data_IF_582601084676
#
_entry.id   IF_582601084676
#
_cell.length_a   1.000
_cell.length_b   1.000
_cell.length_c   1.000
_cell.angle_alpha   90.00
_cell.angle_beta   90.00
_cell.angle_gamma   90.00
#
_symmetry.space_group_name_H-M   'P 1'
#
loop_
_entity.id
_entity.type
_entity.pdbx_description
1 polymer ?
#
# COMPACT_ATOMS: atom_id res chain seq x y z
N UNK A 1 -11.11 2.19 -33.28
CA UNK A 1 -9.59 1.21 -33.25
C UNK A 1 -10.30 0.53 -31.85
N UNK A 2 -9.21 -0.98 -31.99
CA UNK A 2 -9.80 -2.11 -31.38
C UNK A 2 -8.70 -1.47 -29.89
N UNK A 3 -9.73 -1.90 -28.65
CA UNK A 3 -9.06 -1.34 -27.35
C UNK A 3 -7.97 -2.54 -27.09
N UNK A 4 -7.20 -2.24 -27.56
CA UNK A 4 -6.02 -2.95 -27.12
C UNK A 4 -5.81 -3.09 -25.04
N UNK A 5 -6.40 -4.14 -24.96
CA UNK A 5 -6.37 -4.38 -23.29
C UNK A 5 -5.15 -4.21 -22.75
N UNK A 6 -4.84 -2.57 -22.30
CA UNK A 6 -3.74 -2.83 -21.51
C UNK A 6 -3.54 -3.70 -20.02
N UNK A 7 -2.25 -4.02 -20.35
CA UNK A 7 -1.57 -5.36 -19.23
C UNK A 7 -0.97 -4.29 -18.68
N UNK A 8 -1.35 -4.16 -17.13
CA UNK A 8 -0.44 -3.54 -16.30
C UNK A 8 0.66 -4.25 -15.63
N UNK A 9 1.35 -3.64 -15.48
CA UNK A 9 2.36 -4.11 -14.34
C UNK A 9 3.26 -4.06 -13.51
N UNK A 10 4.02 -4.39 -12.77
CA UNK A 10 4.33 -3.87 -11.52
C UNK A 10 5.83 -2.88 -11.40
N UNK A 11 6.40 -2.50 -13.03
CA UNK A 11 6.80 -1.34 -13.56
C UNK A 11 5.70 0.49 -13.56
N UNK A 12 4.66 -0.03 -13.31
CA UNK A 12 3.16 1.07 -14.12
C UNK A 12 3.23 1.64 -12.83
N UNK A 13 3.36 3.02 -12.91
CA UNK A 13 2.82 4.26 -11.89
C UNK A 13 1.85 4.94 -12.10
N UNK A 14 0.20 4.03 -11.64
CA UNK A 14 -1.52 5.05 -11.70
C UNK A 14 -1.32 6.13 -11.40
N UNK A 15 -1.50 7.78 -11.85
CA UNK A 15 -2.50 8.70 -11.23
C UNK A 15 -3.79 8.63 -11.54
N UNK A 16 -4.70 8.58 -10.92
CA UNK A 16 -6.33 8.68 -10.86
C UNK A 16 -6.67 10.20 -10.92
N UNK A 17 -7.21 10.18 -12.46
CA UNK A 17 -7.83 11.83 -12.72
C UNK A 17 -9.45 11.58 -12.48
N UNK A 18 -9.56 12.09 -11.31
CA UNK A 18 -11.31 12.45 -11.15
C UNK A 18 -11.56 13.68 -10.58
N UNK A 19 -12.51 13.83 -11.54
CA UNK A 19 -13.33 15.43 -11.68
C UNK A 19 -14.68 15.38 -12.40
N UNK A 20 -15.57 16.42 -12.11
CA UNK A 20 -16.58 16.54 -12.59
C UNK A 20 -16.64 16.27 -14.30
N UNK A 21 -17.82 16.35 -14.80
CA UNK A 21 -18.16 16.75 -16.43
C UNK A 21 -17.67 17.49 -16.91
N UNK A 22 -17.23 18.24 -18.03
CA UNK A 22 -16.29 19.61 -17.77
C UNK A 22 -15.27 19.92 -17.28
N UNK A 23 -14.79 19.38 -16.09
CA UNK A 23 -13.83 19.76 -15.37
C UNK A 23 -11.87 19.91 -15.88
N UNK A 24 -12.17 18.70 -17.11
CA UNK A 24 -11.04 19.65 -17.82
C UNK A 24 -9.82 18.05 -17.94
N UNK A 25 -10.68 16.94 -17.25
CA UNK A 25 -9.62 15.64 -17.16
C UNK A 25 -8.91 14.94 -18.23
N UNK A 26 -9.70 15.02 -19.53
CA UNK A 26 -8.88 15.09 -20.68
C UNK A 26 -8.04 16.19 -21.48
N UNK A 27 -8.50 17.51 -21.22
CA UNK A 27 -7.81 18.23 -21.59
C UNK A 27 -6.12 18.37 -20.64
N UNK A 28 -6.23 18.05 -19.77
CA UNK A 28 -4.93 18.12 -18.40
C UNK A 28 -4.40 16.59 -19.05
N UNK A 29 -4.67 15.63 -19.53
CA UNK A 29 -4.19 14.29 -19.98
C UNK A 29 -3.43 14.90 -21.30
N UNK A 30 -4.77 14.92 -22.22
CA UNK A 30 -3.68 15.75 -23.64
C UNK A 30 -2.56 16.81 -23.70
N UNK A 31 -2.78 17.76 -22.23
CA UNK A 31 -1.62 18.88 -22.14
C UNK A 31 -0.72 18.20 -21.75
N UNK A 32 -1.19 16.70 -21.02
CA UNK A 32 0.51 16.46 -20.23
C UNK A 32 1.24 14.94 -21.22
N UNK A 33 0.46 15.26 -22.08
CA UNK A 33 1.11 14.17 -23.48
C UNK A 33 1.68 14.88 -24.49
N UNK A 34 1.38 15.99 -25.01
CA UNK A 34 1.28 16.74 -25.79
C UNK A 34 1.39 16.28 -26.70
N UNK A 35 -0.04 15.20 -27.16
CA UNK A 35 -0.89 14.81 -27.88
C UNK A 35 -2.42 14.61 -27.71
N UNK A 36 -3.58 14.33 -28.53
CA UNK A 36 -4.76 14.28 -28.51
C UNK A 36 -5.06 12.71 -28.30
N UNK A 37 -4.84 11.87 -27.58
CA UNK A 37 -5.34 10.30 -26.95
C UNK A 37 -6.16 10.33 -26.02
N UNK A 38 -6.96 11.56 -25.73
CA UNK A 38 -8.60 11.38 -24.95
C UNK A 38 -9.48 12.36 -26.05
N UNK A 39 -10.23 11.59 -26.92
CA UNK A 39 -12.10 12.34 -26.56
C UNK A 39 -12.32 13.96 -26.07
N UNK A 40 -11.99 14.93 -26.55
CA UNK A 40 -12.43 16.25 -25.90
C UNK A 40 -13.85 16.44 -26.85
N UNK A 41 -14.68 16.50 -25.97
CA UNK A 41 -16.06 16.23 -26.25
C UNK A 41 -16.51 18.03 -26.13
N UNK A 42 -16.92 19.31 -26.98
CA UNK A 42 -17.07 20.24 -27.01
C UNK A 42 -18.44 20.41 -26.31
N UNK A 43 -19.09 19.37 -26.33
CA UNK A 43 -20.65 19.20 -25.82
C UNK A 43 -21.02 18.38 -24.65
N UNK A 44 -21.69 19.09 -23.84
CA UNK A 44 -21.52 18.83 -22.43
C UNK A 44 -22.85 17.54 -21.91
N UNK A 45 -21.89 16.27 -22.67
CA UNK A 45 -22.53 14.85 -22.53
C UNK A 45 -21.33 14.12 -22.08
N UNK A 46 -20.62 13.05 -20.75
CA UNK A 46 -19.55 12.59 -20.85
C UNK A 46 -18.79 11.73 -21.64
N UNK A 47 -18.20 12.11 -22.32
CA UNK A 47 -17.47 11.03 -23.54
C UNK A 47 -16.64 9.95 -23.26
N UNK A 48 -16.32 9.86 -21.85
CA UNK A 48 -15.92 8.88 -21.07
C UNK A 48 -16.43 7.84 -20.43
N UNK A 49 -17.07 6.52 -21.05
CA UNK A 49 -18.13 5.63 -20.71
C UNK A 49 -17.41 4.29 -19.32
N UNK A 50 -15.58 4.47 -19.70
CA UNK A 50 -15.29 3.36 -18.91
C UNK A 50 -13.71 4.27 -18.68
N UNK A 51 -13.20 3.82 -17.51
CA UNK A 51 -11.94 4.28 -17.41
C UNK A 51 -10.80 3.76 -17.94
N UNK A 52 -10.08 4.72 -18.70
CA UNK A 52 -9.00 4.73 -20.20
C UNK A 52 -7.59 5.44 -19.64
N UNK A 53 -7.26 3.69 -19.20
CA UNK A 53 -5.62 4.20 -18.74
C UNK A 53 -4.79 5.04 -20.03
N UNK A 54 -3.81 5.80 -19.70
CA UNK A 54 -2.76 6.53 -20.80
C UNK A 54 -1.56 6.25 -20.48
N UNK A 55 -0.49 5.75 -20.99
CA UNK A 55 0.82 5.70 -20.68
C UNK A 55 1.76 6.41 -20.85
N UNK A 56 2.54 6.87 -20.15
CA UNK A 56 3.73 7.78 -20.64
C UNK A 56 5.29 6.82 -20.30
N UNK A 57 6.11 6.93 -21.29
CA UNK A 57 6.90 5.77 -21.35
C UNK A 57 7.94 6.88 -22.33
N UNK A 58 9.16 7.04 -22.18
CA UNK A 58 9.67 7.35 -20.51
C UNK A 58 9.30 8.03 -19.43
N UNK A 59 9.18 8.07 -18.50
CA UNK A 59 9.10 8.95 -17.67
C UNK A 59 9.92 10.39 -17.85
N UNK A 60 9.53 11.85 -18.34
CA UNK A 60 10.43 12.55 -18.65
C UNK A 60 11.35 13.04 -16.95
N UNK A 61 12.45 13.13 -16.93
CA UNK A 61 13.47 14.07 -15.97
C UNK A 61 13.31 13.26 -14.67
N UNK A 62 12.99 12.14 -14.77
CA UNK A 62 13.00 11.34 -13.53
C UNK A 62 14.11 10.05 -13.54
N UNK A 63 15.37 10.10 -14.00
CA UNK A 63 16.29 9.38 -14.04
C UNK A 63 16.24 7.87 -13.20
N UNK A 64 15.36 8.15 -11.49
CA UNK A 64 15.51 6.81 -10.64
C UNK A 64 14.26 6.37 -11.10
N UNK A 65 13.15 6.36 -12.12
CA UNK A 65 12.11 5.90 -12.59
C UNK A 65 12.45 5.28 -13.83
N UNK A 66 13.39 5.17 -14.59
CA UNK A 66 13.98 4.44 -15.26
C UNK A 66 13.16 2.99 -15.89
N UNK A 67 12.54 2.99 -16.61
CA UNK A 67 11.70 1.71 -17.28
C UNK A 67 10.88 1.44 -16.49
N UNK A 68 10.09 2.02 -15.38
CA UNK A 68 8.89 2.43 -14.89
C UNK A 68 8.29 3.20 -16.43
N UNK A 69 6.81 3.21 -15.91
CA UNK A 69 6.02 3.88 -17.17
C UNK A 69 4.77 4.54 -16.26
N UNK A 70 4.05 5.88 -16.69
CA UNK A 70 3.44 6.51 -15.66
C UNK A 70 2.15 6.28 -16.65
N UNK A 71 1.06 5.88 -15.61
CA UNK A 71 -0.16 5.78 -16.25
C UNK A 71 -1.15 6.79 -15.81
N UNK A 72 -1.56 7.74 -16.59
CA UNK A 72 -2.64 8.19 -16.04
C UNK A 72 -3.99 8.03 -16.60
N UNK A 73 -4.61 7.46 -15.28
CA UNK A 73 -6.08 7.31 -15.62
C UNK A 73 -7.42 8.39 -16.10
N UNK A 74 -7.79 8.16 -17.01
CA UNK A 74 -9.18 9.45 -17.38
C UNK A 74 -9.97 8.20 -16.82
N UNK A 75 -10.98 8.85 -16.18
CA UNK A 75 -12.32 8.87 -15.41
C UNK A 75 -13.76 9.02 -15.62
N UNK A 76 -14.36 8.66 -16.06
CA UNK A 76 -15.64 9.05 -15.87
C UNK A 76 -16.02 10.17 -15.29
N UNK A 77 -16.68 11.51 -15.52
CA UNK A 77 -16.96 12.58 -14.59
C UNK A 77 -18.50 12.34 -13.57
N UNK A 78 -18.32 12.59 -12.70
CA UNK A 78 -19.43 12.75 -11.91
C UNK A 78 -20.28 13.66 -11.94
N UNK A 79 -21.57 13.68 -12.93
CA UNK A 79 -22.14 15.18 -12.76
C UNK A 79 -23.70 14.76 -12.55
N UNK A 80 -24.48 15.37 -11.67
CA UNK A 80 -26.09 14.55 -11.32
C UNK A 80 -27.19 14.62 -12.57
N UNK A 81 -26.67 15.19 -13.79
CA UNK A 81 -27.57 15.10 -14.74
C UNK A 81 -28.66 13.80 -14.59
N UNK A 82 -27.56 12.81 -14.69
CA UNK A 82 -28.33 11.06 -14.66
C UNK A 82 -28.72 10.51 -13.17
N UNK A 83 -28.96 11.00 -11.89
CA UNK A 83 -28.84 11.12 -10.74
C UNK A 83 -27.99 10.39 -10.19
N UNK A 84 -27.98 10.42 -8.53
CA UNK A 84 -26.67 10.23 -7.20
C UNK A 84 -26.54 8.47 -7.55
N UNK A 85 -27.04 7.53 -8.27
CA UNK A 85 -26.75 6.34 -8.24
C UNK A 85 -25.70 5.79 -9.39
N UNK A 86 -26.10 7.24 -10.44
CA UNK A 86 -24.83 7.11 -11.20
C UNK A 86 -23.48 7.11 -11.04
N UNK A 87 -23.51 8.35 -9.89
CA UNK A 87 -22.06 8.82 -9.84
C UNK A 87 -21.44 7.59 -8.66
N UNK A 88 -22.13 7.20 -7.89
CA UNK A 88 -21.62 5.54 -6.81
C UNK A 88 -21.18 4.46 -8.20
N UNK A 89 -21.91 4.41 -9.23
CA UNK A 89 -21.47 3.56 -10.11
C UNK A 89 -20.15 3.64 -10.89
N UNK A 90 -20.28 5.05 -10.95
CA UNK A 90 -18.91 5.40 -11.95
C UNK A 90 -17.57 5.54 -10.49
N UNK A 91 -18.07 5.74 -9.20
CA UNK A 91 -17.09 5.62 -8.37
C UNK A 91 -16.74 3.75 -8.42
N UNK A 92 -18.10 3.03 -8.25
CA UNK A 92 -17.48 1.30 -8.11
C UNK A 92 -16.80 1.39 -9.30
N UNK A 93 -16.62 1.40 -10.36
CA UNK A 93 -15.81 1.39 -11.49
C UNK A 93 -14.36 1.78 -11.64
N UNK A 94 -14.08 3.06 -11.48
CA UNK A 94 -12.77 3.06 -10.66
C UNK A 94 -12.33 2.50 -10.12
N UNK A 95 -12.58 2.12 -8.41
CA UNK A 95 -12.31 1.53 -7.70
C UNK A 95 -11.76 0.05 -7.77
N UNK A 96 -12.53 -0.53 -8.23
CA UNK A 96 -12.48 -1.93 -9.34
C UNK A 96 -10.96 -1.79 -10.34
N UNK A 97 -11.71 -0.76 -11.18
CA UNK A 97 -9.99 -0.42 -11.79
C UNK A 97 -8.69 -0.17 -11.34
N UNK A 98 -9.06 0.65 -10.29
CA UNK A 98 -7.66 0.95 -9.16
C UNK A 98 -7.40 -0.71 -8.59
N UNK A 99 -8.04 -1.89 -8.02
CA UNK A 99 -8.10 -2.92 -7.34
C UNK A 99 -7.36 -3.81 -8.27
N UNK A 100 -8.30 -4.05 -9.55
CA UNK A 100 -7.45 -4.52 -10.52
C UNK A 100 -5.92 -4.49 -10.65
N UNK A 101 -6.31 -3.23 -10.91
CA UNK A 101 -4.73 -2.27 -11.53
C UNK A 101 -3.81 -2.67 -10.11
N UNK A 102 -3.84 -2.88 -8.90
CA UNK A 102 -3.23 -2.98 -7.76
C UNK A 102 -3.05 -4.83 -7.70
N UNK A 103 -4.09 -5.36 -7.73
CA UNK A 103 -3.58 -6.77 -7.95
C UNK A 103 -3.13 -7.22 -8.99
N UNK A 104 -2.74 -6.55 -10.46
CA UNK A 104 -1.50 -6.49 -11.66
C UNK A 104 -0.29 -5.96 -11.31
N UNK A 105 0.03 -5.56 -9.82
CA UNK A 105 0.82 -5.17 -9.42
C UNK A 105 1.40 -3.70 -9.65
N UNK A 106 0.38 -2.66 -10.46
CA UNK A 106 1.00 -1.69 -10.58
C UNK A 106 0.71 -0.69 -9.16
N UNK A 107 1.70 0.40 -9.16
CA UNK A 107 1.91 0.93 -8.13
C UNK A 107 0.81 2.01 -8.23
N UNK A 108 -0.54 2.23 -7.08
CA UNK A 108 -1.28 3.83 -7.54
C UNK A 108 -0.93 5.05 -6.26
N UNK A 109 0.06 5.46 -7.73
CA UNK A 109 0.62 6.76 -7.17
C UNK A 109 0.32 7.54 -6.70
N UNK A 110 -0.90 8.22 -7.17
CA UNK A 110 -1.93 8.99 -6.52
C UNK A 110 -3.28 9.69 -7.38
N UNK A 111 -4.07 10.42 -6.59
CA UNK A 111 -5.36 10.71 -7.30
C UNK A 111 -4.98 12.51 -7.70
N UNK A 112 -5.75 12.68 -8.68
CA UNK A 112 -5.57 14.30 -8.96
C UNK A 112 -7.46 14.74 -9.45
N UNK A 113 -7.78 15.26 -7.85
CA UNK A 113 -8.80 15.92 -8.55
C UNK A 113 -9.29 17.06 -9.01
N UNK A 114 -9.05 17.16 -10.11
CA UNK A 114 -9.55 17.86 -11.55
C UNK A 114 -10.91 18.90 -10.73
N UNK A 115 -10.96 20.12 -10.54
CA UNK A 115 -11.81 21.25 -9.79
C UNK A 115 -11.58 22.51 -10.84
N UNK A 116 -12.80 22.57 -11.55
CA UNK A 116 -13.03 23.60 -12.22
C UNK A 116 -13.30 24.94 -10.96
N UNK A 117 -12.80 25.72 -11.27
CA UNK A 117 -12.71 26.93 -10.34
C UNK A 117 -13.78 27.98 -10.70
N UNK A 118 -14.43 27.69 -11.94
CA UNK A 118 -15.51 28.79 -13.00
C UNK A 118 -17.08 28.80 -11.86
N UNK A 119 -16.67 27.31 -11.37
CA UNK A 119 -18.36 26.53 -11.32
C UNK A 119 -18.99 27.73 -10.34
N UNK A 120 -19.56 27.48 -9.13
CA UNK A 120 -20.34 28.79 -8.49
C UNK A 120 -20.91 28.51 -7.11
N UNK A 121 -21.29 27.31 -7.03
CA UNK A 121 -22.05 26.31 -6.19
C UNK A 121 -20.49 24.92 -5.45
N UNK A 122 -20.45 25.36 -4.66
CA UNK A 122 -19.84 23.75 -4.04
C UNK A 122 -20.93 23.23 -3.43
N UNK A 123 -20.83 21.99 -4.14
CA UNK A 123 -22.70 21.39 -3.75
C UNK A 123 -22.38 20.76 -2.36
N UNK A 124 -23.54 20.28 -1.90
CA UNK A 124 -23.61 19.29 -0.76
C UNK A 124 -22.59 17.89 -0.93
N UNK A 125 -22.72 17.30 -2.45
CA UNK A 125 -22.36 15.97 -2.70
C UNK A 125 -21.13 15.93 -3.25
N UNK A 126 -20.66 17.20 -3.71
CA UNK A 126 -18.54 17.57 -3.86
C UNK A 126 -18.03 17.54 -2.15
N UNK A 127 -18.89 18.11 -1.10
CA UNK A 127 -18.61 17.97 0.31
C UNK A 127 -18.51 16.85 0.45
N UNK A 128 -19.34 15.88 0.12
CA UNK A 128 -19.62 14.53 0.82
C UNK A 128 -18.85 13.58 0.19
N UNK A 129 -18.37 13.98 -1.00
CA UNK A 129 -17.28 12.75 -2.04
C UNK A 129 -15.93 13.35 -1.48
N UNK A 130 -15.75 14.86 -1.02
CA UNK A 130 -14.17 14.77 0.11
C UNK A 130 -14.43 14.50 1.03
N UNK A 131 -15.21 14.78 1.92
CA UNK A 131 -15.51 15.28 3.44
C UNK A 131 -15.85 13.35 4.12
N UNK A 132 -15.76 12.60 3.02
CA UNK A 132 -15.79 11.19 3.85
C UNK A 132 -14.34 10.18 3.72
N UNK A 133 -13.41 10.74 4.10
CA UNK A 133 -11.84 9.76 4.40
C UNK A 133 -12.01 8.36 4.48
N UNK A 134 -13.34 8.33 5.30
CA UNK A 134 -13.41 6.89 6.00
C UNK A 134 -13.93 6.18 4.62
N UNK A 135 -14.67 6.57 4.18
CA UNK A 135 -15.23 5.59 2.64
C UNK A 135 -14.44 6.23 1.11
N UNK A 136 -14.00 7.03 1.20
CA UNK A 136 -13.46 7.18 -0.46
C UNK A 136 -12.86 5.94 -0.84
N UNK A 137 -13.22 5.44 -1.85
CA UNK A 137 -12.37 4.14 -2.40
C UNK A 137 -10.94 4.44 -3.45
N UNK A 138 -10.69 5.80 -3.24
CA UNK A 138 -9.80 6.40 -3.94
C UNK A 138 -8.34 6.89 -3.74
N UNK A 139 -8.16 6.70 -2.20
CA UNK A 139 -7.05 7.34 -1.45
C UNK A 139 -7.42 7.30 0.41
N UNK A 140 -6.83 6.97 0.65
CA UNK A 140 -6.68 7.06 1.80
C UNK A 140 -5.33 7.80 2.90
N UNK A 141 -4.72 8.54 1.45
CA UNK A 141 -3.53 8.98 2.18
C UNK A 141 -3.85 10.21 1.56
N UNK A 142 -4.31 11.39 2.36
CA UNK A 142 -4.27 12.74 1.41
C UNK A 142 -3.05 13.45 0.95
N UNK A 143 -1.88 12.93 1.63
CA UNK A 143 -0.85 13.22 0.64
C UNK A 143 -0.74 13.03 -0.04
N UNK A 144 -1.09 12.13 -0.88
CA UNK A 144 -0.81 11.64 -2.32
C UNK A 144 -2.27 12.45 -3.24
N UNK A 145 -2.63 12.92 -2.62
CA UNK A 145 -3.85 13.44 -3.14
C UNK A 145 -3.86 14.95 -3.48
N UNK A 146 -4.00 15.27 -4.77
CA UNK A 146 -3.95 16.90 -5.48
C UNK A 146 -5.08 17.48 -6.07
N UNK A 147 -5.59 18.37 -5.50
CA UNK A 147 -6.89 18.99 -6.04
C UNK A 147 -6.08 19.96 -6.92
N UNK A 148 -6.33 20.12 -8.31
CA UNK A 148 -6.24 20.74 -9.49
C UNK A 148 -7.08 21.76 -10.19
N UNK A 149 -6.59 23.11 -9.89
CA UNK A 149 -7.69 23.66 -10.42
C UNK A 149 -7.70 24.22 -11.81
N UNK A 150 -8.39 23.83 -12.66
CA UNK A 150 -8.82 24.37 -14.04
C UNK A 150 -9.64 25.45 -14.25
N UNK A 151 -9.37 25.45 -15.39
CA UNK A 151 -10.52 26.38 -16.05
C UNK A 151 -9.75 27.87 -15.46
N UNK A 152 -8.47 28.32 -15.47
CA UNK A 152 -7.65 29.41 -15.25
C UNK A 152 -8.28 30.67 -16.55
N UNK A 153 -7.99 31.54 -16.43
CA UNK A 153 -8.28 32.66 -17.46
C UNK A 153 -6.56 32.84 -17.94
N UNK A 154 -6.43 33.10 -19.35
CA UNK A 154 -4.92 33.71 -19.53
C UNK A 154 -4.32 34.52 -18.75
N UNK A 155 -5.30 35.55 -17.79
CA UNK A 155 -4.62 36.94 -17.20
C UNK A 155 -5.56 36.80 -15.81
N UNK A 156 -4.83 37.25 -14.68
CA UNK A 156 -5.37 37.36 -13.33
C UNK A 156 -6.96 37.79 -13.18
N UNK A 157 -7.45 36.93 -12.84
CA UNK A 157 -9.04 37.30 -12.09
C UNK A 157 -8.95 37.42 -10.85
N UNK A 158 -9.55 38.39 -10.18
CA UNK A 158 -9.13 38.59 -8.30
C UNK A 158 -10.05 37.88 -8.14
N UNK A 159 -11.75 37.99 -9.00
CA UNK A 159 -12.91 36.93 -7.99
C UNK A 159 -12.55 35.22 -8.55
N UNK A 160 -11.56 34.18 -9.51
CA UNK A 160 -11.39 33.60 -9.04
C UNK A 160 -9.97 33.16 -8.16
N UNK A 161 -9.54 33.71 -8.29
CA UNK A 161 -8.27 34.28 -7.16
C UNK A 161 -8.78 34.62 -5.30
N UNK A 162 -9.94 35.00 -4.77
CA UNK A 162 -10.04 35.31 -4.04
C UNK A 162 -10.86 33.58 -3.69
N UNK A 163 -12.10 33.44 -4.27
CA UNK A 163 -13.06 31.76 -4.89
C UNK A 163 -11.55 31.13 -4.30
N UNK A 164 -10.77 31.14 -5.27
CA UNK A 164 -9.29 29.78 -4.80
C UNK A 164 -9.47 29.73 -3.40
N UNK A 165 -9.11 31.24 -2.75
CA UNK A 165 -8.72 31.49 -1.42
C UNK A 165 -10.06 30.68 -0.26
N UNK A 166 -11.23 31.36 -0.41
CA UNK A 166 -12.29 30.61 0.27
C UNK A 166 -12.33 29.14 -0.05
N UNK A 167 -12.36 28.90 -1.36
CA UNK A 167 -12.17 27.04 -1.42
C UNK A 167 -11.04 26.62 -0.01
N UNK A 168 -10.05 27.05 -0.49
CA UNK A 168 -8.97 26.60 0.41
C UNK A 168 -8.93 26.86 2.28
N UNK A 169 -9.90 27.73 2.57
CA UNK A 169 -9.75 28.22 3.99
C UNK A 169 -11.53 27.91 4.55
N UNK A 170 -12.51 27.68 3.81
CA UNK A 170 -13.63 27.45 4.19
C UNK A 170 -13.84 25.17 4.00
N UNK A 171 -13.62 25.02 2.95
CA UNK A 171 -13.81 23.63 2.29
C UNK A 171 -12.92 22.68 2.20
N UNK A 172 -11.44 22.93 1.47
CA UNK A 172 -10.57 22.44 1.71
C UNK A 172 -9.46 22.18 2.61
N UNK A 173 -10.44 23.07 3.62
CA UNK A 173 -8.97 23.47 4.92
C UNK A 173 -8.40 22.12 5.65
N UNK A 174 -9.69 20.90 5.95
CA UNK A 174 -9.38 20.38 6.89
C UNK A 174 -8.56 19.05 6.01
N UNK A 175 -8.85 18.76 4.42
CA UNK A 175 -7.66 18.31 3.88
C UNK A 175 -6.29 18.49 3.34
N UNK A 176 -6.33 19.77 3.19
CA UNK A 176 -5.05 20.43 3.50
C UNK A 176 -4.07 20.48 4.98
N UNK A 177 -4.74 20.09 5.67
CA UNK A 177 -4.36 20.37 7.21
C UNK A 177 -4.42 18.56 7.27
N UNK A 178 -4.64 18.00 6.42
CA UNK A 178 -3.93 16.14 6.44
C UNK A 178 -3.26 16.09 5.32
N UNK A 179 -2.56 17.39 5.04
CA UNK A 179 -1.47 17.18 4.25
C UNK A 179 -1.88 17.00 2.42
N UNK A 180 -3.21 17.24 1.85
CA UNK A 180 -3.54 17.63 0.93
C UNK A 180 -3.36 19.05 -0.05
N UNK A 181 -2.37 18.58 -1.01
CA UNK A 181 -2.24 19.56 -2.25
C UNK A 181 -2.92 20.42 -3.11
N UNK A 182 -2.81 21.70 -3.29
CA UNK A 182 -3.59 22.38 -4.28
C UNK A 182 -2.84 22.64 -4.90
N UNK A 183 -3.17 22.54 -6.39
CA UNK A 183 -2.12 23.22 -7.59
C UNK A 183 -3.00 23.59 -8.45
N UNK A 184 -2.47 24.47 -9.62
CA UNK A 184 -3.56 24.68 -10.22
C UNK A 184 -2.75 24.69 -11.43
N UNK A 185 -3.88 23.98 -12.30
CA UNK A 185 -3.45 23.78 -13.99
C UNK A 185 -3.83 25.14 -14.95
N UNK A 186 -2.91 25.36 -15.65
CA UNK A 186 -3.17 26.72 -16.87
C UNK A 186 -3.23 26.86 -18.03
N UNK A 187 -3.64 25.35 -18.65
CA UNK A 187 -4.04 24.79 -19.85
C UNK A 187 -2.68 24.78 -20.53
N UNK A 188 -1.33 24.68 -20.10
CA UNK A 188 -0.09 24.18 -20.68
C UNK A 188 0.86 22.84 -20.13
N UNK A 189 1.48 22.90 -20.70
CA UNK A 189 2.29 21.39 -21.00
C UNK A 189 3.11 21.47 -19.36
N UNK A 190 4.05 23.04 -19.00
CA UNK A 190 4.62 23.14 -17.77
C UNK A 190 3.69 22.93 -16.58
N UNK A 191 2.48 23.68 -16.71
CA UNK A 191 1.81 23.62 -15.13
C UNK A 191 0.96 21.95 -15.17
N UNK A 192 0.91 21.62 -16.37
CA UNK A 192 0.58 20.00 -16.29
C UNK A 192 1.48 18.77 -15.17
N UNK A 193 2.67 19.20 -15.63
CA UNK A 193 4.18 18.24 -15.70
C UNK A 193 4.56 18.66 -14.10
N UNK A 194 4.51 20.17 -13.87
CA UNK A 194 4.45 20.64 -12.31
C UNK A 194 3.28 19.84 -11.37
N UNK A 195 2.22 19.42 -11.31
CA UNK A 195 1.29 18.66 -11.14
C UNK A 195 1.47 17.36 -10.50
N UNK A 196 2.24 16.63 -11.96
CA UNK A 196 2.37 15.42 -12.10
C UNK A 196 3.65 15.11 -11.11
N UNK A 197 4.91 16.24 -11.34
CA UNK A 197 5.93 16.04 -10.15
C UNK A 197 5.73 16.04 -9.19
N UNK A 198 4.80 17.13 -8.56
CA UNK A 198 4.24 17.10 -6.77
C UNK A 198 4.14 15.43 -6.75
N UNK A 199 3.47 15.04 -7.32
CA UNK A 199 3.53 13.25 -6.61
C UNK A 199 4.49 12.32 -7.10
N UNK A 200 5.30 12.72 -7.78
CA UNK A 200 6.34 11.38 -8.41
C UNK A 200 7.50 12.02 -7.43
N UNK A 201 7.62 13.38 -6.76
CA UNK A 201 8.29 13.76 -6.02
C UNK A 201 8.47 12.89 -4.39
N UNK A 202 7.53 13.06 -4.32
CA UNK A 202 6.47 12.02 -3.22
C UNK A 202 6.91 10.72 -2.92
N UNK A 203 7.00 9.54 -4.57
CA UNK A 203 7.36 8.60 -5.00
C UNK A 203 9.11 8.39 -5.04
N UNK A 204 10.03 9.12 -5.32
CA UNK A 204 11.04 9.75 -5.43
C UNK A 204 12.06 9.33 -4.35
N UNK A 205 11.15 10.17 -2.99
CA UNK A 205 11.92 10.06 -1.55
C UNK A 205 12.19 8.75 -0.80
N UNK A 206 11.82 7.58 -1.64
CA UNK A 206 12.51 6.13 -1.25
C UNK A 206 13.41 5.68 -1.58
N UNK A 207 14.25 5.21 -0.72
CA UNK A 207 16.40 4.85 -0.83
C UNK A 207 16.74 4.34 -1.85
N UNK A 208 17.36 3.90 -2.57
CA UNK A 208 18.10 3.39 -3.21
C UNK A 208 17.65 1.66 -2.89
N UNK A 209 16.60 1.36 -3.29
CA UNK A 209 16.50 -0.33 -2.89
C UNK A 209 17.29 -1.55 -4.20
N UNK A 210 18.45 -1.89 -3.47
CA UNK A 210 19.22 -3.04 -4.69
C UNK A 210 18.00 -4.39 -4.59
N UNK A 211 18.18 -5.14 -5.31
CA UNK A 211 17.32 -6.69 -5.62
C UNK A 211 18.48 -7.52 -6.13
N UNK A 212 19.65 -7.39 -5.77
CA UNK A 212 21.04 -7.80 -6.22
C UNK A 212 21.99 -8.50 -5.07
N UNK A 213 21.56 -9.47 -4.65
CA UNK A 213 22.52 -10.79 -4.11
C UNK A 213 24.05 -10.43 -3.66
N UNK A 214 23.43 -9.20 -2.72
CA UNK A 214 24.53 -9.26 -1.00
C UNK A 214 24.47 -10.28 -0.50
N UNK A 215 24.94 -10.95 0.57
CA UNK A 215 24.79 -11.63 1.27
C UNK A 215 24.05 -11.34 2.58
N UNK A 216 23.20 -11.92 3.01
CA UNK A 216 22.52 -11.08 4.34
C UNK A 216 23.78 -11.49 5.67
N UNK A 217 24.47 -10.51 6.78
CA UNK A 217 25.07 -11.01 7.55
C UNK A 217 24.87 -9.85 8.88
N UNK A 218 25.96 -9.78 9.27
CA UNK A 218 26.27 -8.98 10.72
C UNK A 218 25.76 -7.72 11.01
N UNK A 219 25.29 -7.00 9.44
CA UNK A 219 24.92 -5.24 9.53
C UNK A 219 23.60 -5.21 9.05
N UNK A 220 23.12 -6.53 8.92
CA UNK A 220 21.37 -6.71 8.83
C UNK A 220 20.66 -7.00 10.06
N UNK A 221 19.10 -6.91 9.52
CA UNK A 221 18.59 -6.41 10.46
C UNK A 221 17.03 -7.07 10.19
N UNK A 222 16.77 -8.15 10.29
CA UNK A 222 15.94 -9.01 9.26
C UNK A 222 13.99 -8.78 9.55
N UNK A 223 13.40 -8.42 9.35
CA UNK A 223 12.02 -8.29 9.71
C UNK A 223 10.95 -9.73 8.47
N UNK A 224 10.68 -10.91 9.12
CA UNK A 224 10.11 -11.58 8.35
C UNK A 224 8.40 -11.54 8.33
N UNK A 225 8.19 -11.31 7.23
CA UNK A 225 6.57 -11.18 7.11
C UNK A 225 6.06 -12.46 6.34
N UNK A 226 5.10 -12.46 7.20
CA UNK A 226 4.45 -13.45 7.62
C UNK A 226 2.76 -13.45 7.60
N UNK A 227 1.86 -14.43 6.98
CA UNK A 227 0.19 -14.23 7.00
C UNK A 227 0.07 -15.05 6.13
N UNK A 228 -1.77 -15.47 6.18
CA UNK A 228 -1.69 -16.45 4.99
C UNK A 228 -1.54 -16.03 3.73
N UNK A 229 -2.14 -16.75 2.60
CA UNK A 229 -1.97 -16.27 1.48
C UNK A 229 -3.79 -15.21 1.09
N UNK A 230 -2.98 -14.10 0.01
CA UNK A 230 -4.03 -13.06 0.18
C UNK A 230 -4.07 -11.90 1.08
N UNK A 231 -3.52 -12.46 2.82
CA UNK A 231 -3.37 -10.86 3.69
C UNK A 231 -2.62 -10.11 3.41
N UNK A 232 -2.14 -9.66 2.15
CA UNK A 232 -1.70 -8.30 1.67
C UNK A 232 0.47 -7.86 2.45
N UNK A 233 0.58 -9.38 2.03
CA UNK A 233 1.79 -9.49 2.97
C UNK A 233 2.79 -8.60 2.02
N UNK A 234 3.11 -8.81 0.59
CA UNK A 234 3.89 -8.13 -0.14
C UNK A 234 2.85 -6.85 -0.79
N UNK A 235 1.79 -6.90 -0.10
CA UNK A 235 1.29 -5.28 -0.77
C UNK A 235 2.20 -4.01 0.32
N UNK A 236 1.49 -4.65 1.73
CA UNK A 236 2.56 -3.99 3.18
C UNK A 236 4.13 -3.75 2.49
N UNK A 237 4.51 -5.02 2.48
CA UNK A 237 6.50 -4.63 2.07
C UNK A 237 6.28 -3.97 0.72
N UNK A 238 5.64 -3.53 -0.45
CA UNK A 238 5.49 -3.01 -1.55
C UNK A 238 5.58 -1.35 -1.04
N UNK A 239 4.17 -1.25 -0.14
CA UNK A 239 4.12 0.10 0.29
C UNK A 239 4.93 0.69 1.39
N UNK A 240 5.71 -0.10 2.11
CA UNK A 240 6.91 0.11 2.85
C UNK A 240 7.92 0.75 2.21
N UNK A 241 8.39 -0.02 0.95
CA UNK A 241 9.35 0.29 0.03
C UNK A 241 9.05 1.84 -1.06
N UNK A 242 7.57 2.45 -0.89
CA UNK A 242 7.21 3.56 -1.73
C UNK A 242 7.44 2.70 -3.42
N UNK A 243 8.05 1.82 -3.70
CA UNK A 243 8.02 1.06 -4.69
C UNK A 243 7.91 -0.44 -5.02
N UNK A 244 7.03 -0.60 -6.34
CA UNK A 244 6.65 -2.46 -6.12
C UNK A 244 7.75 -2.88 -6.54
N UNK A 245 8.00 -4.28 -5.48
CA UNK A 245 8.91 -5.10 -5.95
C UNK A 245 9.29 -6.59 -5.52
N UNK A 246 7.88 -6.63 -5.18
CA UNK A 246 7.48 -8.20 -5.41
C UNK A 246 6.05 -8.59 -6.49
N UNK A 247 6.33 -9.91 -6.89
CA UNK A 247 4.93 -9.61 -7.83
C UNK A 247 3.68 -10.35 -7.28
N UNK A 248 3.09 -9.65 -6.61
CA UNK A 248 1.21 -9.86 -5.85
C UNK A 248 0.82 -10.67 -6.92
N UNK A 249 0.88 -12.23 -6.41
CA UNK A 249 -0.12 -13.07 -7.11
C UNK A 249 -1.30 -13.14 -6.96
N UNK A 250 -2.35 -12.98 -7.83
CA UNK A 250 -3.51 -13.01 -7.66
C UNK A 250 -4.50 -14.55 -8.00
N UNK A 251 -3.77 -15.56 -7.77
CA UNK A 251 -4.46 -16.37 -8.26
C UNK A 251 -4.99 -17.39 -6.58
N UNK A 252 -6.23 -17.52 -6.47
CA UNK A 252 -6.85 -18.59 -6.04
C UNK A 252 -7.00 -20.20 -5.74
N UNK A 253 -5.26 -20.00 -6.74
CA UNK A 253 -4.52 -21.33 -6.88
C UNK A 253 -3.53 -21.73 -6.68
N UNK A 254 -2.62 -20.77 -5.43
CA UNK A 254 -1.40 -20.72 -4.98
C UNK A 254 -0.91 -19.50 -4.45
N UNK A 255 0.17 -19.46 -3.58
CA UNK A 255 0.51 -18.49 -2.95
C UNK A 255 2.08 -17.88 -3.93
N UNK A 256 1.45 -16.55 -3.53
CA UNK A 256 2.52 -15.46 -4.66
C UNK A 256 4.02 -15.45 -4.76
N UNK A 257 4.61 -15.69 -3.58
CA UNK A 257 5.71 -16.36 -3.34
C UNK A 257 6.34 -17.81 -3.18
N UNK A 258 6.82 -18.24 -3.87
CA UNK A 258 7.24 -19.97 -3.76
C UNK A 258 8.38 -19.89 -2.99
N UNK A 259 9.14 -19.33 -2.48
CA UNK A 259 10.50 -19.13 -1.39
C UNK A 259 10.29 -17.98 -1.03
N UNK A 260 11.03 -17.93 0.23
CA UNK A 260 11.27 -16.31 1.02
C UNK A 260 12.38 -15.75 0.20
N UNK A 261 12.21 -14.36 0.21
CA UNK A 261 13.13 -13.87 -0.50
C UNK A 261 12.92 -12.71 0.45
N UNK A 262 14.50 -11.87 0.35
CA UNK A 262 15.33 -10.96 1.27
C UNK A 262 14.41 -10.08 0.00
N UNK A 263 14.26 -8.62 0.91
CA UNK A 263 14.55 -7.04 0.70
C UNK A 263 14.88 -6.35 0.78
N UNK A 264 15.93 -5.68 0.57
CA UNK A 264 17.00 -5.06 1.28
C UNK A 264 16.64 -3.23 1.26
N UNK A 265 16.49 -2.64 2.46
CA UNK A 265 16.05 -1.82 2.44
C UNK A 265 17.80 -0.32 2.92
N UNK A 266 18.32 0.08 2.46
CA UNK A 266 19.57 0.72 2.57
C UNK A 266 19.53 2.23 2.04
N UNK A 267 19.62 3.14 2.58
CA UNK A 267 19.85 3.74 4.02
C UNK A 267 18.84 3.42 4.98
N UNK A 268 18.47 3.02 6.25
CA UNK A 268 17.24 3.00 6.76
C UNK A 268 16.36 4.41 6.92
N UNK A 269 15.30 4.81 5.97
CA UNK A 269 14.52 5.64 6.54
C UNK A 269 14.86 6.27 7.90
N UNK A 270 14.75 7.89 8.17
CA UNK A 270 14.92 8.25 9.37
C UNK A 270 15.47 7.86 10.48
N UNK A 271 16.49 7.26 10.43
CA UNK A 271 17.15 6.09 11.69
C UNK A 271 19.07 6.51 11.07
N UNK A 272 19.47 7.66 11.83
CA UNK A 272 20.58 7.95 11.76
C UNK A 272 21.09 7.21 12.68
N UNK A 273 20.74 6.99 13.74
CA UNK A 273 21.25 6.13 14.81
C UNK A 273 21.62 4.33 14.32
N UNK A 274 20.86 4.08 13.18
CA UNK A 274 21.10 2.48 12.75
C UNK A 274 22.01 3.15 11.51
N UNK A 275 22.84 3.82 11.19
CA UNK A 275 23.87 4.03 10.15
C UNK A 275 24.57 2.71 9.52
N UNK A 276 24.65 2.38 8.70
CA UNK A 276 25.30 1.23 8.44
C UNK A 276 24.65 -0.06 8.55
N UNK A 277 23.79 0.25 8.92
CA UNK A 277 22.88 -1.22 8.63
C UNK A 277 21.50 -1.01 7.64
N UNK A 278 21.24 -2.36 7.45
CA UNK A 278 20.61 -2.71 6.29
C UNK A 278 18.99 -3.17 7.03
N UNK A 279 18.14 -2.58 6.95
CA UNK A 279 16.48 -3.34 6.84
C UNK A 279 16.52 -4.50 6.14
N UNK A 280 16.39 -5.37 6.18
CA UNK A 280 15.57 -7.13 5.23
C UNK A 280 13.82 -7.13 5.97
N UNK A 281 13.20 -6.93 4.70
CA UNK A 281 12.02 -7.02 4.64
C UNK A 281 11.64 -8.74 4.25
N UNK A 282 11.86 -9.65 4.74
CA UNK A 282 11.60 -10.66 4.58
C UNK A 282 10.49 -11.23 3.73
N UNK A 283 9.88 -11.38 2.51
CA UNK A 283 8.87 -11.83 1.73
C UNK A 283 8.97 -13.12 2.34
N UNK A 284 7.82 -13.60 2.51
CA UNK A 284 7.47 -15.12 2.93
C UNK A 284 6.24 -15.56 1.60
N UNK A 285 6.30 -16.80 1.54
CA UNK A 285 4.88 -17.44 0.92
C UNK A 285 4.18 -17.68 1.91
N UNK A 286 2.47 -17.25 1.45
CA UNK A 286 1.45 -17.42 2.53
C UNK A 286 1.53 -18.79 2.55
N UNK A 287 1.20 -18.88 4.22
CA UNK A 287 0.84 -20.19 4.43
C UNK A 287 -0.96 -20.45 4.34
N UNK A 288 -1.82 -21.73 3.96
CA UNK A 288 -2.96 -21.57 3.92
C UNK A 288 -3.57 -22.23 5.30
N UNK A 289 -4.28 -21.62 5.89
CA UNK A 289 -4.56 -21.86 7.37
C UNK A 289 -5.60 -23.46 7.52
N UNK A 290 -6.04 -23.36 6.05
CA UNK A 290 -6.99 -24.60 5.60
C UNK A 290 -6.46 -25.90 5.88
N UNK A 291 -4.92 -26.20 5.51
CA UNK A 291 -3.94 -27.51 5.51
C UNK A 291 -3.29 -27.07 6.95
N UNK A 292 -3.05 -27.97 7.58
CA UNK A 292 -1.89 -28.10 8.71
C UNK A 292 -0.54 -27.44 7.74
N UNK A 293 0.03 -26.40 8.65
CA UNK A 293 1.34 -26.15 8.44
C UNK A 293 2.02 -26.63 7.49
N UNK A 294 2.12 -26.24 5.83
CA UNK A 294 2.38 -26.67 5.02
C UNK A 294 3.85 -26.58 5.26
N UNK A 295 4.32 -28.17 5.48
CA UNK A 295 5.82 -28.16 6.58
C UNK A 295 6.90 -27.75 5.31
N UNK A 296 6.53 -27.71 4.29
CA UNK A 296 7.54 -27.23 3.45
C UNK A 296 7.49 -25.90 3.13
N UNK A 297 6.47 -25.17 3.81
CA UNK A 297 6.69 -23.47 3.77
C UNK A 297 7.41 -23.49 4.86
N UNK A 298 6.93 -23.97 5.55
CA UNK A 298 7.25 -24.12 7.22
C UNK A 298 8.62 -23.82 7.26
N UNK A 299 9.91 -25.22 6.52
CA UNK A 299 11.06 -25.35 6.82
C UNK A 299 11.57 -24.67 5.81
N UNK A 300 11.27 -24.19 4.72
CA UNK A 300 11.72 -23.30 4.01
C UNK A 300 11.87 -21.87 4.24
N UNK A 301 10.80 -21.08 5.36
CA UNK A 301 11.40 -20.04 5.68
C UNK A 301 12.49 -20.71 6.94
N UNK A 302 11.94 -21.82 7.86
CA UNK A 302 13.10 -21.70 9.03
C UNK A 302 14.26 -22.04 8.88
N UNK A 303 14.40 -22.81 7.43
CA UNK A 303 15.67 -22.74 7.06
C UNK A 303 16.37 -21.37 6.29
N UNK A 304 15.71 -20.59 6.16
CA UNK A 304 16.39 -19.18 5.62
C UNK A 304 16.80 -18.62 6.80
N UNK A 305 15.79 -18.43 7.81
CA UNK A 305 16.00 -17.02 8.84
C UNK A 305 17.60 -18.20 9.78
N UNK A 306 17.38 -19.36 9.60
CA UNK A 306 18.56 -20.29 10.69
C UNK A 306 19.90 -20.04 9.81
N UNK A 307 19.91 -19.77 8.34
CA UNK A 307 20.98 -19.57 7.40
C UNK A 307 21.39 -17.81 7.78
N UNK A 308 20.79 -16.91 8.01
CA UNK A 308 20.87 -15.45 8.02
C UNK A 308 21.83 -15.25 9.73
N UNK A 309 21.20 -16.22 10.26
CA UNK A 309 21.72 -16.04 11.81
C UNK A 309 23.16 -16.61 11.80
N UNK A 310 23.26 -17.71 11.20
CA UNK A 310 24.72 -18.31 10.97
C UNK A 310 25.41 -17.48 10.53
N UNK A 311 25.15 -16.67 9.44
CA UNK A 311 25.91 -15.50 8.82
C UNK A 311 26.00 -13.83 9.53
N UNK A 312 25.45 -14.26 10.79
CA UNK A 312 25.65 -13.16 11.97
C UNK A 312 24.48 -11.63 11.79
N UNK A 313 23.39 -12.05 10.76
CA UNK A 313 22.00 -11.27 10.89
C UNK A 313 21.16 -11.34 11.96
N UNK A 314 20.61 -10.22 12.63
CA UNK A 314 19.89 -10.22 13.68
C UNK A 314 18.35 -10.25 12.97
N UNK A 315 17.79 -11.03 14.00
CA UNK A 315 16.32 -11.02 13.54
C UNK A 315 15.75 -10.27 15.12
N UNK A 316 15.05 -9.08 14.21
CA UNK A 316 14.71 -7.78 15.24
C UNK A 316 13.51 -8.43 15.42
N UNK A 317 12.28 -9.29 15.08
CA UNK A 317 11.12 -9.21 15.42
C UNK A 317 10.36 -9.96 13.81
N UNK A 318 8.82 -9.73 14.22
CA UNK A 318 8.06 -10.61 13.13
C UNK A 318 6.60 -9.68 12.96
N UNK A 319 6.27 -9.44 11.88
CA UNK A 319 5.74 -8.98 10.80
C UNK A 319 4.37 -10.17 10.01
N UNK A 320 3.74 -9.35 11.11
CA UNK A 320 2.43 -10.70 10.36
C UNK A 320 1.28 -9.96 10.36
N UNK A 321 0.48 -10.48 8.65
CA UNK A 321 -0.38 -9.78 8.01
C UNK A 321 -1.45 -10.31 8.24
N UNK A 322 -2.64 -9.72 8.92
CA UNK A 322 -3.66 -10.63 8.99
C UNK A 322 -4.76 -9.80 8.26
N UNK A 323 -6.20 -10.52 7.56
CA UNK A 323 -7.01 -9.86 6.51
C UNK A 323 -8.23 -9.61 7.92
N UNK A 324 -8.16 -8.40 8.18
CA UNK A 324 -9.48 -8.35 8.87
C UNK A 324 -10.45 -8.33 8.70
N UNK A 325 -11.16 -8.23 6.78
CA UNK A 325 -12.36 -8.63 6.79
C UNK A 325 -13.04 -10.27 6.25
N UNK A 326 -11.71 -11.13 6.74
CA UNK A 326 -11.93 -12.44 6.28
C UNK A 326 -12.66 -13.40 7.47
N UNK A 327 -13.82 -13.69 7.89
CA UNK A 327 -14.82 -14.23 8.69
C UNK A 327 -14.38 -15.79 8.58
N UNK A 328 -13.66 -15.70 9.73
CA UNK A 328 -12.83 -17.36 10.13
C UNK A 328 -14.68 -18.14 10.01
N UNK A 329 -14.36 -19.03 8.98
CA UNK A 329 -15.54 -20.05 9.10
C UNK A 329 -15.65 -20.78 10.75
N UNK A 330 -17.17 -20.96 10.94
CA UNK A 330 -17.37 -21.67 11.83
C UNK A 330 -17.24 -23.14 11.59
N UNK A 331 -16.18 -23.58 12.63
CA UNK A 331 -15.75 -25.19 12.36
C UNK A 331 -14.72 -25.02 13.44
N UNK A 332 -13.85 -24.36 13.89
CA UNK A 332 -12.57 -24.83 14.61
C UNK A 332 -12.51 -24.61 15.97
N UNK A 333 -11.75 -25.38 16.25
CA UNK A 333 -11.61 -25.35 18.11
C UNK A 333 -10.95 -24.29 18.67
N UNK A 334 -11.71 -23.81 19.83
CA UNK A 334 -11.70 -22.59 20.50
C UNK A 334 -10.04 -22.28 20.65
N UNK A 335 -9.10 -21.24 20.59
CA UNK A 335 -8.00 -20.85 20.81
C UNK A 335 -7.18 -21.41 21.69
N UNK A 336 -7.94 -21.83 23.45
CA UNK A 336 -8.06 -22.37 24.44
C UNK A 336 -7.05 -23.79 24.06
N UNK A 337 -7.26 -24.23 22.70
CA UNK A 337 -6.17 -25.69 22.75
C UNK A 337 -4.84 -25.33 22.13
N UNK A 338 -4.24 -23.69 21.93
CA UNK A 338 -2.84 -23.72 21.49
C UNK A 338 -2.51 -23.20 22.67
N UNK A 339 -1.29 -24.06 23.19
CA UNK A 339 -0.07 -23.18 24.34
C UNK A 339 0.68 -21.69 23.46
N UNK A 340 -0.19 -20.68 24.44
CA UNK A 340 0.80 -19.64 24.24
C UNK A 340 2.60 -19.99 24.52
N UNK A 341 3.45 -19.75 23.49
CA UNK A 341 4.90 -19.80 23.89
C UNK A 341 4.95 -19.09 25.37
N UNK A 342 5.72 -19.58 26.04
CA UNK A 342 6.37 -19.08 27.34
C UNK A 342 7.47 -17.63 27.42
N UNK A 343 7.43 -17.39 26.23
CA UNK A 343 8.43 -16.52 25.48
C UNK A 343 7.77 -15.88 23.90
N UNK A 344 7.13 -15.14 23.80
CA UNK A 344 6.19 -14.27 22.79
C UNK A 344 7.46 -13.62 21.92
N UNK A 345 8.03 -14.35 20.69
CA UNK A 345 9.12 -13.35 20.06
C UNK A 345 8.70 -11.56 19.70
N UNK A 346 9.10 -10.51 19.67
CA UNK A 346 8.64 -9.05 19.39
C UNK A 346 7.96 -9.38 18.29
N UNK A 347 6.68 -9.25 17.90
CA UNK A 347 5.87 -9.44 16.84
C UNK A 347 4.49 -8.14 16.68
N UNK A 348 4.47 -7.89 15.54
CA UNK A 348 3.44 -7.16 15.27
C UNK A 348 2.35 -7.78 14.34
N UNK A 349 1.52 -7.64 15.05
CA UNK A 349 0.45 -8.05 14.70
C UNK A 349 -0.15 -6.93 13.62
N UNK A 350 0.03 -7.21 11.77
CA UNK A 350 -0.67 -6.00 11.05
C UNK A 350 -2.43 -6.55 10.36
N UNK A 351 -3.32 -5.68 10.72
CA UNK A 351 -4.39 -6.07 10.08
C UNK A 351 -4.82 -5.15 9.28
N UNK A 352 -5.29 -5.68 7.79
CA UNK A 352 -4.97 -5.43 6.54
C UNK A 352 -6.92 -5.36 5.93
N UNK A 353 -7.24 -4.95 5.11
CA UNK A 353 -8.27 -4.76 4.25
C UNK A 353 -9.45 -4.26 5.43
N UNK A 354 -9.20 -2.35 5.46
CA UNK A 354 -10.07 -2.18 6.26
C UNK A 354 -11.18 -1.22 5.41
N UNK A 355 -11.99 -1.93 5.19
CA UNK A 355 -12.85 -1.76 4.46
C UNK A 355 -14.28 -1.37 5.02
N UNK A 356 -14.51 -0.75 5.95
CA UNK A 356 -15.07 -0.89 7.12
C UNK A 356 -16.40 0.10 6.71
N UNK A 357 -17.71 -0.12 6.17
CA UNK A 357 -18.89 0.78 5.87
C UNK A 357 -19.70 1.08 6.80
N UNK A 358 -19.66 0.61 7.89
CA UNK A 358 -20.82 -0.08 9.21
C UNK A 358 -20.51 -0.05 10.23
N UNK A 359 -18.92 -0.19 10.28
CA UNK A 359 -17.88 -0.32 11.71
C UNK A 359 -17.60 -1.55 12.50
N UNK A 360 -18.27 -2.78 11.33
CA UNK A 360 -18.43 -3.99 11.97
C UNK A 360 -17.04 -4.46 12.23
N UNK A 361 -16.16 -3.92 10.91
CA UNK A 361 -14.84 -4.28 11.50
C UNK A 361 -13.54 -3.85 12.67
N UNK A 362 -13.93 -2.57 12.83
CA UNK A 362 -13.78 -1.88 14.25
C UNK A 362 -14.00 -3.22 15.69
N UNK A 363 -15.23 -3.22 15.28
CA UNK A 363 -15.70 -4.36 16.15
C UNK A 363 -15.69 -5.68 16.28
N UNK A 364 -15.09 -5.50 15.26
CA UNK A 364 -14.72 -7.55 15.00
C UNK A 364 -13.09 -7.31 15.88
N UNK A 365 -12.60 -6.29 15.44
CA UNK A 365 -10.98 -6.42 16.12
C UNK A 365 -11.05 -5.70 17.85
N UNK A 366 -11.62 -5.00 17.89
CA UNK A 366 -12.12 -5.29 19.19
C UNK A 366 -12.30 -6.62 19.97
N UNK A 367 -13.41 -7.63 19.36
CA UNK A 367 -13.82 -8.67 20.00
C UNK A 367 -12.56 -9.77 19.59
N UNK A 368 -11.82 -9.55 18.70
CA UNK A 368 -10.18 -10.22 18.48
C UNK A 368 -9.55 -9.99 19.63
N UNK A 369 -9.45 -8.82 20.30
CA UNK A 369 -8.26 -8.19 20.63
C UNK A 369 -8.60 -8.57 22.30
N UNK A 370 -10.17 -8.72 22.70
CA UNK A 370 -10.79 -9.11 23.73
C UNK A 370 -10.82 -10.61 24.09
N UNK A 371 -11.03 -11.43 23.01
CA UNK A 371 -10.72 -12.87 22.98
C UNK A 371 -9.66 -13.67 22.45
N UNK A 372 -9.71 -13.74 21.21
CA UNK A 372 -8.28 -14.67 20.26
C UNK A 372 -6.89 -14.19 20.12
N UNK A 373 -6.81 -13.18 20.61
CA UNK A 373 -5.78 -12.12 20.52
C UNK A 373 -5.00 -11.82 21.90
N UNK A 374 -6.03 -12.00 22.61
CA UNK A 374 -6.04 -11.12 24.46
C UNK A 374 -4.40 -12.08 24.87
N UNK A 375 -4.65 -13.44 25.12
CA UNK A 375 -3.63 -13.76 25.88
C UNK A 375 -2.10 -13.76 25.36
N UNK A 376 -1.79 -13.39 23.54
CA UNK A 376 -0.73 -12.73 22.93
C UNK A 376 -0.61 -11.26 23.42
N UNK A 377 -1.42 -10.67 23.37
CA UNK A 377 -1.41 -9.09 23.42
C UNK A 377 -0.96 -9.22 24.70
N UNK A 378 -1.41 -9.95 25.79
CA UNK A 378 -0.66 -9.60 27.68
C UNK A 378 0.67 -10.35 27.30
N UNK A 379 1.03 -11.00 26.53
CA UNK A 379 2.69 -11.59 26.42
C UNK A 379 3.27 -10.80 25.40
N UNK A 380 3.14 -9.62 25.14
CA UNK A 380 3.36 -8.43 24.18
C UNK A 380 3.55 -8.67 22.44
N UNK A 381 2.27 -9.25 22.12
CA UNK A 381 1.96 -9.03 21.02
C UNK A 381 1.11 -7.64 20.68
N UNK A 382 2.05 -6.75 19.57
CA UNK A 382 1.32 -5.35 19.13
C UNK A 382 0.49 -4.99 18.44
N UNK A 383 -1.29 -5.00 18.17
CA UNK A 383 -1.69 -4.72 16.80
C UNK A 383 -1.58 -3.47 16.43
N UNK A 384 -1.55 -3.49 15.21
CA UNK A 384 -1.54 -2.15 14.31
C UNK A 384 -2.52 -2.44 13.49
N UNK A 385 -3.29 -1.59 13.05
CA UNK A 385 -3.65 -1.18 11.88
C UNK A 385 -3.29 -0.79 10.72
N UNK A 386 -3.42 -1.07 9.30
CA UNK A 386 -2.72 -0.99 8.02
C UNK A 386 -3.67 -0.29 6.91
N UNK A 387 -3.96 0.85 6.98
CA UNK A 387 -4.91 1.73 5.91
C UNK A 387 -4.33 2.08 4.52
N UNK A 388 -2.95 1.00 4.43
CA UNK A 388 -2.25 0.84 3.26
C UNK A 388 -1.47 2.19 2.75
N UNK A 389 -0.95 3.07 3.74
CA UNK A 389 0.14 4.02 3.67
C UNK A 389 1.28 3.75 3.74
N UNK A 390 2.02 4.42 3.31
CA UNK A 390 3.98 4.38 3.70
C UNK A 390 3.99 4.75 4.68
N UNK A 391 3.28 5.63 5.74
CA UNK A 391 3.31 6.16 7.05
C UNK A 391 2.58 5.29 8.43
N UNK A 392 1.96 4.62 7.63
CA UNK A 392 1.40 3.07 9.13
C UNK A 392 2.58 2.08 8.48
N UNK A 393 2.88 1.83 7.36
CA UNK A 393 4.07 0.94 6.95
C UNK A 393 5.56 1.13 7.97
N UNK A 394 5.69 2.54 7.98
CA UNK A 394 6.97 2.64 8.88
C UNK A 394 6.72 3.27 10.16
N UNK A 395 5.72 3.72 11.17
CA UNK A 395 5.03 3.63 12.35
C UNK A 395 5.31 2.34 12.58
N UNK A 396 4.75 1.18 12.21
CA UNK A 396 5.26 -0.58 12.30
C UNK A 396 6.65 -0.94 12.57
N UNK A 397 7.39 -0.54 11.25
CA UNK A 397 8.49 -0.76 11.43
C UNK A 397 9.43 -0.72 12.00
N UNK A 398 9.48 1.11 11.87
CA UNK A 398 10.27 1.83 13.26
C UNK A 398 9.56 1.33 14.81
N UNK A 399 8.55 0.47 15.39
CA UNK A 399 8.06 -0.11 16.60
C UNK A 399 8.77 -0.93 16.85
N UNK A 400 9.02 -1.86 15.49
CA UNK A 400 9.79 -2.63 15.77
C UNK A 400 11.61 -2.53 15.65
N UNK A 401 12.08 -1.77 15.11
CA UNK A 401 13.75 -1.25 15.61
C UNK A 401 13.57 -0.08 16.85
N UNK A 402 12.75 0.07 17.19
CA UNK A 402 12.67 0.79 18.52
C UNK A 402 13.32 0.22 19.66
N UNK A 403 12.46 -0.56 19.74
CA UNK A 403 12.97 -2.33 20.65
C UNK A 403 13.42 -3.50 19.98
N UNK A 404 14.50 -3.08 19.48
CA UNK A 404 15.75 -4.11 18.89
C UNK A 404 16.46 -4.44 20.25
N UNK A 405 16.54 -3.92 21.30
CA UNK A 405 17.49 -4.35 22.59
C UNK A 405 17.04 -5.13 23.64
N UNK A 406 15.35 -4.81 23.46
CA UNK A 406 14.85 -5.59 24.48
C UNK A 406 14.53 -6.97 24.32
N UNK A 407 15.87 -7.74 24.23
CA UNK A 407 15.55 -9.38 24.00
C UNK A 407 15.84 -9.27 22.74
N UNK A 408 16.81 -10.34 22.19
CA UNK A 408 17.28 -10.84 21.11
C UNK A 408 16.40 -11.89 21.40
N UNK A 409 15.95 -12.17 20.30
CA UNK A 409 14.55 -13.67 20.09
C UNK A 409 15.88 -14.31 20.31
N UNK A 410 15.42 -15.49 21.20
CA UNK A 410 16.13 -16.18 22.07
C UNK A 410 16.05 -17.68 21.18
N UNK A 411 16.48 -17.50 19.58
CA UNK A 411 16.95 -18.96 19.30
C UNK A 411 17.82 -19.87 20.26
N UNK A 412 17.92 -20.72 20.86
CA UNK A 412 19.19 -21.56 21.53
C UNK A 412 19.72 -21.54 20.71
N UNK A 413 20.74 -21.25 21.05
CA UNK A 413 22.60 -21.12 20.53
C UNK A 413 22.94 -22.87 20.69
N UNK A 414 22.41 -23.45 19.42
CA UNK A 414 22.99 -25.17 19.48
C UNK A 414 24.87 -25.16 19.02
N UNK A 415 25.12 -25.44 20.42
CA UNK A 415 26.86 -25.45 19.84
C UNK A 415 26.70 -26.87 18.51
N UNK A 416 27.11 -26.62 17.22
CA UNK A 416 27.07 -27.41 16.41
C UNK A 416 28.24 -27.83 16.75
N UNK A 417 27.66 -29.15 16.15
CA UNK A 417 28.92 -30.91 15.48
C UNK A 417 28.67 -30.50 14.88
N UNK A 418 29.95 -29.99 13.81
CA UNK A 418 30.39 -30.26 12.59
C UNK A 418 30.05 -31.34 11.77
N UNK A 419 29.61 -32.31 11.99
CA UNK A 419 28.94 -33.49 11.27
C UNK A 419 27.99 -33.78 10.89
N UNK A 420 26.93 -33.04 11.00
CA UNK A 420 25.34 -33.29 10.68
C UNK A 420 24.94 -32.06 9.66
N UNK A 421 25.27 -32.61 8.77
CA UNK A 421 24.44 -31.36 7.33
C UNK A 421 23.00 -32.14 7.38
N UNK A 422 22.01 -30.96 7.82
CA UNK A 422 20.50 -31.17 7.31
C UNK A 422 19.34 -31.14 8.24
N UNK A 423 20.07 -30.72 9.07
CA UNK A 423 18.57 -31.29 10.24
C UNK A 423 18.45 -29.52 11.33
N UNK A 424 17.82 -28.89 11.27
CA UNK A 424 17.34 -27.50 11.78
C UNK A 424 17.51 -28.22 13.78
N UNK A 425 18.23 -27.51 14.23
CA UNK A 425 18.49 -27.74 15.48
C UNK A 425 16.69 -27.66 16.63
N UNK A 426 16.61 -29.33 16.95
CA UNK A 426 15.09 -29.76 17.66
C UNK A 426 14.70 -28.39 18.34
N UNK A 427 15.52 -27.67 19.18
CA UNK A 427 15.19 -25.87 19.81
C UNK A 427 14.89 -25.05 19.12
N UNK A 428 15.53 -24.71 18.03
CA UNK A 428 14.89 -23.97 17.00
C UNK A 428 13.84 -24.43 16.36
N UNK A 429 13.78 -25.14 15.81
CA UNK A 429 12.55 -26.14 14.97
C UNK A 429 10.96 -26.10 15.91
N UNK A 430 11.59 -26.40 17.13
CA UNK A 430 10.31 -26.24 17.88
C UNK A 430 9.71 -24.69 18.39
N UNK A 431 10.58 -23.68 18.16
CA UNK A 431 10.29 -22.14 18.63
C UNK A 431 9.96 -21.91 17.69
N UNK A 432 10.57 -21.75 16.37
CA UNK A 432 9.41 -21.88 14.95
C UNK A 432 8.10 -22.06 15.40
N UNK A 433 7.78 -23.93 15.23
CA UNK A 433 6.94 -24.20 15.38
C UNK A 433 5.43 -23.90 16.43
N UNK A 434 6.39 -23.11 17.39
CA UNK A 434 5.32 -22.30 18.23
C UNK A 434 4.78 -21.46 17.64
N UNK A 435 5.78 -20.66 17.15
CA UNK A 435 5.61 -19.13 16.46
C UNK A 435 4.13 -19.21 15.21
N UNK A 436 4.64 -20.32 14.63
CA UNK A 436 4.07 -20.62 12.97
C UNK A 436 3.07 -21.36 13.68
N UNK A 437 2.39 -21.86 15.10
CA UNK A 437 1.37 -22.64 15.27
C UNK A 437 0.52 -21.49 16.02
N UNK A 438 1.29 -20.57 16.49
CA UNK A 438 0.28 -19.16 17.12
C UNK A 438 0.07 -18.37 15.45
N UNK A 439 0.79 -18.13 14.69
CA UNK A 439 0.23 -17.59 13.21
C UNK A 439 -0.98 -18.43 12.52
N UNK A 440 -0.82 -19.38 12.81
CA UNK A 440 -2.04 -20.46 11.86
C UNK A 440 -3.09 -20.05 12.90
N UNK A 441 -2.59 -20.19 14.27
CA UNK A 441 -3.85 -19.64 15.31
C UNK A 441 -4.86 -18.47 15.28
N UNK A 442 -4.15 -17.18 14.35
CA UNK A 442 -4.53 -16.12 14.24
C UNK A 442 -5.57 -15.90 12.72
#
# INVERSE_FOLDING_TARGET
MSSKEIKLSPKDIVFAIIGRTGAGKSTFINTAVGQNVTEVGETCTSCTERPLPIIIDPIPNYPALKGYRLVLLDTPGFDHSDGPEQDVKNLERIAEWLDVSQRAGALVGGVLYLYDITIKQFNATERRNLAKPSTSAWCNDMRKTVIVTTNWPSCSDPILEKREQEMKDEHWKTLIEAGLQVRRFQGDSSSAWRVIDSLLDGINASPPISRKGREIGPKDIVFPVMGPTGAGKSTFINIALGQVLTEVGHSTTGPCTKQPFPIIVYPIPKRPDLEGYRLVLLDTPGFDATHIIDGETFNSIARCLESFRKNGARIGGFLYVHDISVKRTSGRAPLSRFRVPTTMPKTALITTNWVDIDGALVQREREMKETCWKAFIDEGLRVFQFHQTFSDAWVIINYLLDHLDEVDVPFPVAQVDERSHRKIPEVTENFLKSIFRFFASL
#
